data_IF_665574015288
#
_entry.id   IF_665574015288
#
_cell.length_a   1.000
_cell.length_b   1.000
_cell.length_c   1.000
_cell.angle_alpha   90.00
_cell.angle_beta   90.00
_cell.angle_gamma   90.00
#
_symmetry.space_group_name_H-M   'P 1'
#
loop_
_entity.id
_entity.type
_entity.pdbx_description
1 polymer ?
#
# COMPACT_ATOMS: atom_id res chain seq x y z
N UNK A 1 -16.90 28.61 6.97
CA UNK A 1 -15.56 28.38 6.99
C UNK A 1 -15.06 27.80 5.46
N UNK A 2 -14.46 28.24 4.67
CA UNK A 2 -13.39 28.07 3.51
C UNK A 2 -12.51 26.61 4.12
N UNK A 3 -12.89 25.62 3.59
CA UNK A 3 -12.35 24.04 3.46
C UNK A 3 -10.98 24.28 3.69
N UNK A 4 -9.51 24.14 4.51
CA UNK A 4 -8.12 23.84 5.12
C UNK A 4 -7.55 23.90 3.85
N UNK A 5 -8.12 23.16 2.43
CA UNK A 5 -7.31 22.96 1.75
C UNK A 5 -6.90 24.52 0.54
N UNK A 6 -7.93 25.91 1.02
CA UNK A 6 -7.91 27.05 0.26
C UNK A 6 -6.54 27.48 0.74
N UNK A 7 -5.80 26.97 2.02
CA UNK A 7 -4.14 28.18 2.38
C UNK A 7 -2.93 27.12 2.11
N UNK A 8 -2.88 26.10 0.83
CA UNK A 8 -2.03 25.78 0.61
C UNK A 8 -1.29 26.56 -0.66
N UNK A 9 0.23 26.74 -0.31
CA UNK A 9 1.22 27.22 -0.88
C UNK A 9 2.04 26.50 -1.46
N UNK A 10 1.67 25.93 -3.11
CA UNK A 10 2.80 25.24 -3.80
C UNK A 10 3.77 26.05 -4.14
N UNK A 11 5.24 25.51 -4.63
CA UNK A 11 6.10 26.47 -5.73
C UNK A 11 4.85 26.81 -6.58
N UNK A 12 6.08 28.27 -7.27
CA UNK A 12 5.63 29.63 -7.86
C UNK A 12 5.53 28.52 -8.96
N UNK A 13 4.46 27.93 -10.08
CA UNK A 13 4.33 27.56 -11.09
C UNK A 13 3.27 26.19 -10.65
N UNK A 14 3.29 25.47 -9.49
CA UNK A 14 2.53 24.07 -9.42
C UNK A 14 1.53 24.22 -8.36
N UNK A 15 0.83 25.43 -8.47
CA UNK A 15 -0.19 25.99 -7.23
C UNK A 15 -1.58 24.56 -7.86
N UNK A 16 -1.68 24.39 -8.69
CA UNK A 16 -2.84 23.91 -9.27
C UNK A 16 -2.50 22.27 -8.89
N UNK A 17 -1.74 21.78 -9.17
CA UNK A 17 -1.70 20.45 -8.96
C UNK A 17 -0.94 19.94 -7.66
N UNK A 18 -0.21 20.60 -6.81
CA UNK A 18 0.28 20.77 -5.61
C UNK A 18 -1.40 20.48 -4.95
N UNK A 19 -2.62 21.58 -5.18
CA UNK A 19 -3.39 21.52 -4.61
C UNK A 19 -4.44 19.88 -4.77
N UNK A 20 -4.04 19.16 -5.96
CA UNK A 20 -5.25 18.45 -5.94
C UNK A 20 -4.02 16.85 -5.26
N UNK A 21 -2.65 17.12 -5.80
CA UNK A 21 -2.15 16.02 -4.84
C UNK A 21 -2.42 16.22 -3.03
N UNK A 22 -2.69 17.00 -2.83
CA UNK A 22 -3.02 17.68 -1.34
C UNK A 22 -4.52 16.89 -1.07
N UNK A 23 -5.46 17.54 -1.96
CA UNK A 23 -6.44 16.78 -1.78
C UNK A 23 -6.82 15.50 -2.01
N UNK A 24 -5.78 14.71 -2.85
CA UNK A 24 -6.14 13.16 -3.37
C UNK A 24 -5.68 12.63 -1.39
N UNK A 25 -4.39 13.12 -1.07
CA UNK A 25 -4.00 12.68 -0.08
C UNK A 25 -5.04 12.51 1.53
N UNK A 26 -5.26 13.89 1.12
CA UNK A 26 -6.60 14.26 2.32
C UNK A 26 -7.71 13.15 2.24
N UNK A 27 -8.64 12.75 1.17
CA UNK A 27 -9.59 11.78 0.83
C UNK A 27 -8.46 10.58 1.07
N UNK A 28 -8.03 10.52 0.57
CA UNK A 28 -7.12 8.33 0.43
C UNK A 28 -7.67 8.36 2.57
N UNK A 29 -6.90 9.08 2.98
CA UNK A 29 -6.61 9.06 4.49
C UNK A 29 -8.19 9.34 5.10
N UNK A 30 -9.03 10.17 4.66
CA UNK A 30 -10.53 10.25 5.38
C UNK A 30 -11.40 9.05 4.72
N UNK A 31 -10.71 8.01 3.72
CA UNK A 31 -11.64 6.82 3.18
C UNK A 31 -10.79 5.48 3.68
N UNK A 32 -10.04 5.97 4.42
CA UNK A 32 -8.91 4.97 5.13
C UNK A 32 -9.48 4.93 6.77
N UNK A 33 -9.24 6.18 7.68
CA UNK A 33 -9.33 6.78 8.74
C UNK A 33 -11.22 6.15 9.63
N UNK A 34 -11.91 7.15 8.44
CA UNK A 34 -13.62 6.75 8.49
C UNK A 34 -14.39 5.80 7.93
N UNK A 35 -13.35 4.54 7.48
CA UNK A 35 -13.70 3.42 6.90
C UNK A 35 -14.68 2.35 8.26
N UNK A 36 -14.19 2.41 9.50
CA UNK A 36 -15.07 1.75 10.34
C UNK A 36 -16.50 2.87 10.67
N UNK A 37 -16.31 4.20 10.52
CA UNK A 37 -17.86 5.29 10.91
C UNK A 37 -18.10 4.64 9.94
N UNK A 38 -18.01 5.06 7.78
CA UNK A 38 -18.65 4.62 7.29
C UNK A 38 -19.39 3.33 6.74
N UNK A 39 -18.39 2.21 6.99
CA UNK A 39 -19.25 0.97 7.30
C UNK A 39 -20.02 0.58 8.36
N UNK A 40 -19.91 1.55 9.37
CA UNK A 40 -20.65 1.28 11.09
C UNK A 40 -20.88 -0.73 11.34
N UNK A 41 -21.28 -0.28 13.23
CA UNK A 41 -20.59 -1.18 13.55
C UNK A 41 -21.46 -2.37 13.84
N UNK A 42 -22.73 -2.74 13.15
CA UNK A 42 -23.79 -3.23 13.33
C UNK A 42 -24.55 -4.16 12.63
N UNK A 43 -23.86 -4.10 10.82
CA UNK A 43 -23.53 -4.59 10.23
C UNK A 43 -23.13 -6.01 10.04
N UNK A 44 -23.85 -6.81 9.18
CA UNK A 44 -22.56 -8.31 8.41
C UNK A 44 -21.79 -8.09 7.31
N UNK A 45 -20.77 -8.60 7.06
CA UNK A 45 -20.33 -8.85 6.38
C UNK A 45 -20.89 -8.78 4.75
N UNK A 46 -21.99 -9.21 4.70
CA UNK A 46 -22.56 -8.86 3.68
C UNK A 46 -23.33 -7.87 3.39
N UNK A 47 -23.42 -7.39 4.10
CA UNK A 47 -23.79 -5.54 4.02
C UNK A 47 -22.88 -4.60 4.49
N UNK A 48 -21.93 -5.02 4.78
CA UNK A 48 -20.89 -4.36 4.64
C UNK A 48 -20.11 -4.11 3.23
N UNK A 49 -19.73 -5.21 2.43
CA UNK A 49 -19.79 -4.97 1.16
C UNK A 49 -20.83 -4.75 0.26
N UNK A 50 -21.70 -4.86 0.33
CA UNK A 50 -22.76 -3.96 -0.36
C UNK A 50 -23.07 -2.69 -0.36
N UNK A 51 -22.18 -1.90 0.69
CA UNK A 51 -22.24 -0.66 1.02
C UNK A 51 -20.46 -0.13 0.22
N UNK A 52 -19.65 -0.91 0.40
CA UNK A 52 -18.75 -0.73 -0.55
C UNK A 52 -18.74 -0.79 -1.84
N UNK A 53 -19.75 -1.61 -2.44
CA UNK A 53 -20.15 -1.69 -3.79
C UNK A 53 -20.97 -0.37 -4.25
N UNK A 54 -21.79 0.33 -3.52
CA UNK A 54 -22.68 1.27 -3.66
C UNK A 54 -21.43 2.59 -3.65
N UNK A 55 -20.42 2.65 -2.51
CA UNK A 55 -19.86 4.07 -2.32
C UNK A 55 -18.93 4.58 -4.06
N UNK A 56 -18.79 3.61 -5.09
CA UNK A 56 -17.99 3.78 -5.93
C UNK A 56 -17.02 3.25 -6.37
N UNK A 57 -16.76 2.72 -7.43
CA UNK A 57 -15.65 2.02 -7.47
C UNK A 57 -14.07 2.80 -7.17
N UNK A 58 -13.86 3.62 -7.28
CA UNK A 58 -12.17 4.59 -6.99
C UNK A 58 -12.52 4.27 -5.23
N UNK A 59 -13.14 4.04 -4.42
CA UNK A 59 -13.22 4.19 -2.87
C UNK A 59 -13.26 2.60 -2.14
N UNK A 60 -13.28 1.66 -3.41
CA UNK A 60 -13.94 0.63 -2.75
C UNK A 60 -12.60 -0.06 -2.58
N UNK A 61 -11.45 0.17 -2.94
CA UNK A 61 -10.15 -0.41 -2.10
C UNK A 61 -9.49 -0.02 -1.17
N UNK A 62 -10.22 1.66 -0.89
CA UNK A 62 -9.46 1.47 0.68
C UNK A 62 -10.93 1.31 1.59
N UNK A 63 -11.65 1.24 1.39
CA UNK A 63 -13.35 0.60 2.16
C UNK A 63 -12.55 -0.73 2.32
N UNK A 64 -12.59 -1.57 1.36
CA UNK A 64 -12.29 -3.02 1.21
C UNK A 64 -10.75 -3.26 2.39
N UNK A 65 -9.75 -2.55 2.77
CA UNK A 65 -9.08 -2.34 3.75
C UNK A 65 -9.37 -2.19 5.14
N UNK A 66 -10.89 -1.25 5.05
CA UNK A 66 -11.40 -0.68 6.27
C UNK A 66 -12.95 -2.10 6.30
N UNK A 67 -13.06 -2.83 5.74
CA UNK A 67 -13.64 -4.04 6.34
C UNK A 67 -13.07 -5.14 6.55
N UNK A 68 -11.36 -5.18 6.40
CA UNK A 68 -10.32 -6.44 7.04
C UNK A 68 -10.28 -5.34 8.55
N UNK A 69 -9.83 -3.99 8.56
CA UNK A 69 -9.43 -3.72 9.79
C UNK A 69 -10.64 -3.57 10.67
N UNK A 70 -11.86 -3.66 10.34
CA UNK A 70 -13.29 -3.49 10.99
C UNK A 70 -13.40 -5.20 11.46
N UNK A 71 -13.28 -6.07 10.83
CA UNK A 71 -13.79 -7.41 11.13
C UNK A 71 -11.91 -7.94 11.53
N UNK A 72 -10.98 -7.61 11.73
CA UNK A 72 -10.10 -7.88 12.50
C UNK A 72 -10.42 -7.42 14.28
N UNK A 73 -10.71 -6.21 14.44
CA UNK A 73 -10.88 -5.55 15.54
C UNK A 73 -12.00 -6.46 16.17
N UNK A 74 -13.37 -6.20 15.92
CA UNK A 74 -14.37 -7.51 16.16
C UNK A 74 -14.14 -8.66 16.59
N UNK A 75 -12.99 -9.05 16.44
CA UNK A 75 -12.61 -10.23 16.80
C UNK A 75 -11.55 -10.30 17.72
N UNK A 76 -10.58 -9.34 17.87
CA UNK A 76 -9.56 -9.32 18.41
C UNK A 76 -10.41 -9.04 20.03
N UNK A 77 -11.31 -8.10 20.27
CA UNK A 77 -12.28 -8.00 20.98
C UNK A 77 -12.83 -8.83 21.75
N UNK A 78 -13.05 -10.32 20.69
CA UNK A 78 -13.71 -11.41 21.62
C UNK A 78 -12.81 -12.47 21.86
N UNK A 79 -11.69 -12.65 21.01
CA UNK A 79 -10.89 -13.34 21.92
C UNK A 79 -9.45 -12.64 21.11
N UNK A 80 -8.42 -12.64 22.00
CA UNK A 80 -7.03 -11.66 21.51
C UNK A 80 -6.15 -12.83 20.64
N UNK A 81 -6.85 -14.12 20.18
CA UNK A 81 -5.55 -15.13 19.24
C UNK A 81 -6.96 -15.78 18.28
N UNK A 82 -7.46 -14.75 17.55
CA UNK A 82 -8.10 -15.17 16.53
C UNK A 82 -7.69 -15.93 15.45
N UNK A 83 -8.08 -17.16 14.67
CA UNK A 83 -7.92 -17.91 13.47
C UNK A 83 -8.55 -17.58 12.48
N UNK A 84 -8.53 -18.45 11.30
CA UNK A 84 -9.55 -18.71 9.98
C UNK A 84 -10.26 -17.07 9.84
N UNK A 85 -10.04 -15.86 9.82
CA UNK A 85 -10.75 -14.87 9.68
C UNK A 85 -11.35 -15.09 8.15
N UNK A 86 -10.84 -15.01 7.25
CA UNK A 86 -11.54 -14.93 5.99
C UNK A 86 -12.08 -16.70 5.27
N UNK A 87 -11.32 -17.42 6.15
CA UNK A 87 -11.97 -19.07 5.83
C UNK A 87 -12.88 -19.59 6.50
N UNK A 88 -13.80 -19.06 7.38
CA UNK A 88 -13.85 -19.25 8.04
C UNK A 88 -15.66 -18.17 8.72
N UNK A 89 -17.38 -18.71 8.94
CA UNK A 89 -17.66 -17.83 9.74
C UNK A 89 -18.14 -16.67 8.82
N UNK A 90 -18.56 -15.60 9.09
CA UNK A 90 -19.15 -14.63 8.00
C UNK A 90 -18.41 -13.98 7.13
N UNK A 91 -16.90 -14.28 7.40
CA UNK A 91 -15.36 -13.80 6.74
C UNK A 91 -15.21 -14.88 5.24
N UNK A 92 -15.97 -15.91 4.83
CA UNK A 92 -16.27 -16.58 4.08
C UNK A 92 -16.69 -15.77 3.13
N UNK A 93 -17.20 -14.94 3.00
CA UNK A 93 -18.33 -14.56 2.15
C UNK A 93 -17.92 -13.32 1.50
N UNK A 94 -16.87 -12.87 2.17
CA UNK A 94 -16.29 -12.07 1.82
C UNK A 94 -15.65 -12.09 0.24
N UNK A 95 -16.26 -11.07 -1.46
CA UNK A 95 -15.86 -11.50 -2.57
C UNK A 95 -14.46 -11.57 -2.35
N UNK A 96 -13.51 -12.68 -3.56
CA UNK A 96 -12.51 -12.64 -3.72
C UNK A 96 -12.18 -11.30 -4.25
N UNK A 97 -12.47 -10.50 -5.38
CA UNK A 97 -12.20 -9.39 -5.52
C UNK A 97 -11.62 -7.82 -4.22
N UNK A 98 -12.14 -8.48 -2.96
CA UNK A 98 -11.88 -7.38 -1.79
C UNK A 98 -10.82 -7.98 -0.74
N UNK A 99 -10.01 -9.17 -1.03
CA UNK A 99 -9.84 -9.91 -0.21
C UNK A 99 -8.14 -9.13 0.14
N UNK A 100 -7.73 -8.98 -1.10
CA UNK A 100 -6.40 -8.71 -1.04
C UNK A 100 -6.29 -7.40 -0.18
N UNK A 101 -7.27 -6.15 -0.63
CA UNK A 101 -7.06 -5.34 0.69
C UNK A 101 -7.69 -5.81 2.07
N UNK A 102 -8.87 -6.36 1.82
CA UNK A 102 -9.04 -6.92 3.27
C UNK A 102 -8.07 -7.15 4.08
N UNK A 103 -7.29 -8.43 3.70
CA UNK A 103 -6.04 -8.57 4.32
C UNK A 103 -5.23 -8.01 4.60
N UNK A 104 -5.29 -6.75 3.98
CA UNK A 104 -3.98 -5.66 4.53
C UNK A 104 -5.01 -4.76 5.56
N UNK A 105 -5.98 -4.63 5.50
CA UNK A 105 -6.87 -3.89 6.45
C UNK A 105 -6.65 -5.16 8.17
N UNK A 106 -6.75 -6.14 7.53
CA UNK A 106 -6.49 -7.41 9.10
C UNK A 106 -5.45 -7.08 9.65
N UNK A 107 -4.28 -6.81 8.75
CA UNK A 107 -3.20 -6.46 9.33
C UNK A 107 -2.85 -5.34 10.79
N UNK A 108 -3.57 -3.92 9.48
CA UNK A 108 -3.73 -3.08 10.25
C UNK A 108 -4.49 -3.12 12.07
N UNK A 109 -5.34 -4.26 11.81
CA UNK A 109 -6.61 -3.92 13.23
C UNK A 109 -5.20 -4.69 14.04
N UNK A 110 -4.67 -5.68 13.59
CA UNK A 110 -3.74 -6.80 14.75
C UNK A 110 -2.32 -5.62 14.62
N UNK A 111 -1.56 -5.30 13.86
CA UNK A 111 -0.37 -4.15 13.99
C UNK A 111 -0.82 -2.95 15.47
N UNK A 112 -2.27 -2.58 15.20
CA UNK A 112 -2.46 -1.46 15.96
C UNK A 112 -2.91 -1.57 17.33
N UNK A 113 -3.64 -3.22 17.63
CA UNK A 113 -3.43 -3.65 18.85
C UNK A 113 -2.49 -3.96 19.70
N UNK A 114 -1.50 -4.40 19.32
CA UNK A 114 -0.60 -4.68 19.90
C UNK A 114 0.81 -4.07 20.33
N UNK A 115 0.96 -3.19 18.54
CA UNK A 115 1.77 -1.68 19.05
C UNK A 115 1.31 -0.66 20.01
N UNK A 116 0.04 -0.29 20.07
CA UNK A 116 -0.50 0.42 21.14
C UNK A 116 -0.48 0.25 22.71
N UNK A 117 0.10 -1.29 22.97
CA UNK A 117 0.48 -1.41 24.20
C UNK A 117 2.35 -1.57 24.67
N UNK A 118 2.57 -1.57 23.15
CA UNK A 118 4.24 -1.66 23.74
C UNK A 118 5.17 -0.57 24.29
N UNK A 119 4.50 0.52 23.99
CA UNK A 119 4.83 1.95 24.42
C UNK A 119 5.78 2.50 23.27
N UNK A 120 6.44 3.82 23.56
CA UNK A 120 7.31 4.87 22.15
C UNK A 120 8.90 3.57 22.50
N UNK A 121 9.17 2.93 22.99
CA UNK A 121 10.90 2.97 23.62
C UNK A 121 10.76 1.42 24.49
N UNK A 122 10.70 0.45 23.92
CA UNK A 122 10.06 -0.87 24.05
C UNK A 122 11.57 -1.13 25.01
N UNK A 123 11.64 -2.51 25.02
CA UNK A 123 13.06 -3.48 25.27
C UNK A 123 13.07 -4.33 24.24
N UNK A 124 14.17 -4.91 23.88
CA UNK A 124 14.13 -5.44 22.74
C UNK A 124 13.38 -7.06 22.60
N UNK A 125 13.55 -7.46 23.73
CA UNK A 125 12.34 -8.19 23.56
C UNK A 125 11.05 -8.33 23.87
N UNK A 126 10.60 -6.89 24.22
CA UNK A 126 9.09 -6.87 24.31
C UNK A 126 8.86 -6.24 22.38
N UNK A 127 9.87 -5.80 22.32
CA UNK A 127 9.83 -5.45 20.49
C UNK A 127 9.55 -6.86 19.99
N UNK A 128 10.41 -8.30 19.94
CA UNK A 128 10.35 -9.60 19.77
C UNK A 128 8.87 -9.57 19.70
N UNK A 129 8.98 -9.70 20.92
CA UNK A 129 7.98 -10.91 21.47
C UNK A 129 6.06 -10.32 20.63
N UNK A 130 6.13 -8.79 20.69
CA UNK A 130 5.56 -8.37 19.73
C UNK A 130 5.03 -8.51 18.31
N UNK A 131 6.40 -8.26 17.83
CA UNK A 131 6.55 -8.66 16.41
C UNK A 131 5.79 -10.36 16.08
N UNK A 132 6.44 -11.22 17.28
CA UNK A 132 5.85 -12.95 16.93
C UNK A 132 4.68 -13.12 17.15
N UNK A 133 3.54 -12.24 18.25
CA UNK A 133 2.84 -12.23 18.17
C UNK A 133 1.95 -11.57 16.40
N UNK A 134 2.24 -10.29 16.22
CA UNK A 134 1.62 -10.08 14.93
C UNK A 134 1.77 -11.03 13.55
N UNK A 135 3.26 -11.55 13.45
CA UNK A 135 2.97 -12.63 12.45
C UNK A 135 2.37 -13.57 12.99
N UNK A 136 2.71 -14.44 13.84
CA UNK A 136 1.53 -15.48 14.03
C UNK A 136 0.36 -15.53 13.87
N UNK A 137 -0.69 -13.71 13.94
CA UNK A 137 -2.01 -13.43 13.84
C UNK A 137 -1.67 -13.62 12.22
N UNK A 138 -1.25 -12.59 11.42
CA UNK A 138 -0.99 -12.83 10.11
C UNK A 138 -0.96 -14.14 9.71
N UNK A 139 -0.56 -15.21 9.80
CA UNK A 139 -0.23 -16.23 9.40
C UNK A 139 -1.39 -17.08 9.74
N UNK A 140 -2.14 -17.20 10.57
CA UNK A 140 -3.20 -17.60 11.13
C UNK A 140 -4.61 -17.42 10.87
N UNK A 141 -4.57 -16.46 9.69
CA UNK A 141 -5.24 -16.28 9.10
C UNK A 141 -5.41 -15.23 8.01
N UNK A 142 -4.22 -15.34 7.30
CA UNK A 142 -3.72 -14.85 5.96
C UNK A 142 -4.03 -16.31 5.26
N UNK A 143 -4.94 -15.69 4.09
CA UNK A 143 -4.96 -17.25 2.95
C UNK A 143 -3.91 -17.14 1.74
N UNK A 144 -3.73 -18.61 1.66
CA UNK A 144 -2.30 -18.41 0.50
C UNK A 144 -2.48 -17.08 -0.77
N UNK A 145 -1.46 -16.66 -0.87
CA UNK A 145 -0.62 -15.31 -1.56
C UNK A 145 -1.49 -14.10 -1.24
N UNK A 146 -1.76 -13.91 -0.11
CA UNK A 146 -2.17 -12.84 0.63
C UNK A 146 -1.38 -12.66 1.54
N UNK A 147 -0.33 -13.45 2.52
CA UNK A 147 0.71 -12.91 3.04
C UNK A 147 1.37 -11.61 3.07
N UNK A 148 2.10 -11.33 2.02
CA UNK A 148 3.08 -10.95 1.51
C UNK A 148 1.98 -8.76 1.42
N UNK A 149 0.71 -8.83 1.32
CA UNK A 149 0.31 -7.81 1.53
C UNK A 149 0.09 -7.19 3.28
N UNK A 150 -0.19 -8.47 3.90
CA UNK A 150 -0.49 -8.48 5.42
C UNK A 150 0.48 -7.68 6.15
N UNK A 151 1.49 -8.22 5.74
CA UNK A 151 3.34 -7.45 6.41
C UNK A 151 3.51 -6.08 5.54
N UNK A 152 2.97 -6.33 4.41
CA UNK A 152 3.29 -4.78 3.71
C UNK A 152 2.35 -3.61 5.02
N UNK A 153 1.09 -3.95 5.04
CA UNK A 153 0.29 -3.17 5.48
C UNK A 153 0.81 -2.95 6.99
N UNK A 154 1.28 -3.83 7.61
CA UNK A 154 1.98 -3.77 8.92
C UNK A 154 3.13 -3.03 8.99
N UNK A 155 4.22 -3.49 8.17
CA UNK A 155 5.21 -1.91 8.09
C UNK A 155 4.58 -0.75 7.79
N UNK A 156 3.94 -0.37 6.62
CA UNK A 156 3.29 0.46 6.68
C UNK A 156 2.64 1.81 7.75
N UNK A 157 1.81 0.82 8.64
CA UNK A 157 1.06 1.44 9.43
C UNK A 157 1.80 1.45 11.06
N UNK A 158 3.25 0.78 10.82
CA UNK A 158 3.92 0.47 12.01
C UNK A 158 5.37 1.90 11.48
N UNK A 159 5.56 2.20 10.39
CA UNK A 159 5.99 3.20 9.77
C UNK A 159 5.33 4.99 10.23
N UNK A 160 3.74 4.55 9.60
CA UNK A 160 3.28 5.87 9.87
C UNK A 160 2.77 6.50 11.11
N UNK A 161 2.25 5.70 12.05
CA UNK A 161 1.45 6.30 13.24
C UNK A 161 2.36 5.81 14.36
N UNK A 162 3.72 4.28 14.57
CA UNK A 162 4.54 3.94 15.44
C UNK A 162 5.64 4.20 15.05
N UNK A 163 6.39 5.21 14.55
CA UNK A 163 7.57 5.58 14.08
C UNK A 163 8.76 5.45 14.70
N UNK A 164 8.35 5.84 16.32
CA UNK A 164 9.86 5.49 16.73
C UNK A 164 10.32 4.38 17.40
N UNK A 165 9.09 2.94 17.19
CA UNK A 165 8.93 1.55 17.17
C UNK A 165 9.37 0.92 15.87
N UNK A 166 8.94 1.54 14.81
CA UNK A 166 9.59 0.67 13.91
C UNK A 166 10.72 0.05 13.38
N UNK A 167 12.12 0.52 13.63
CA UNK A 167 13.28 0.50 13.96
C UNK A 167 13.35 -0.99 14.94
N UNK A 168 12.94 -0.96 15.91
CA UNK A 168 13.03 -1.94 16.78
C UNK A 168 12.05 -3.42 16.31
N UNK A 169 10.81 -2.98 15.21
CA UNK A 169 9.91 -3.89 14.68
C UNK A 169 10.64 -4.64 13.60
N UNK A 170 11.40 -3.74 13.01
CA UNK A 170 12.08 -4.45 11.86
C UNK A 170 13.42 -4.80 11.64
N UNK A 171 14.20 -4.89 12.90
CA UNK A 171 15.17 -5.96 13.75
C UNK A 171 14.63 -6.77 14.44
N UNK A 172 13.74 -6.98 15.12
CA UNK A 172 13.16 -8.13 15.36
C UNK A 172 12.44 -9.06 14.41
N UNK A 173 11.65 -8.42 13.06
CA UNK A 173 11.35 -9.17 12.02
C UNK A 173 12.56 -9.79 11.59
N UNK A 174 13.83 -9.20 11.60
CA UNK A 174 14.96 -9.54 10.34
C UNK A 174 15.67 -10.77 11.27
N UNK A 175 15.18 -11.19 12.67
CA UNK A 175 15.84 -12.77 13.29
C UNK A 175 14.66 -13.28 13.14
N UNK A 176 13.33 -12.94 12.98
CA UNK A 176 11.88 -14.08 13.57
C UNK A 176 11.22 -14.79 11.75
N UNK A 177 11.49 -14.00 10.99
CA UNK A 177 11.10 -14.03 9.66
C UNK A 177 11.97 -13.06 8.67
N UNK A 178 12.92 -12.94 7.92
CA UNK A 178 13.62 -12.08 6.89
C UNK A 178 12.92 -12.58 5.62
N UNK A 179 11.91 -13.27 5.31
CA UNK A 179 11.14 -13.76 3.90
C UNK A 179 10.41 -12.42 3.75
N UNK A 180 9.16 -11.86 4.89
CA UNK A 180 8.90 -10.48 4.88
C UNK A 180 9.17 -9.44 5.27
N UNK A 181 10.23 -9.29 5.48
CA UNK A 181 10.95 -8.24 6.03
C UNK A 181 11.02 -6.61 4.55
N UNK A 182 11.02 -7.21 3.94
CA UNK A 182 10.87 -6.76 2.31
C UNK A 182 9.92 -6.15 2.34
N UNK A 183 8.47 -6.51 2.53
CA UNK A 183 7.19 -6.30 1.95
C UNK A 183 6.88 -5.61 3.26
N UNK A 184 7.55 -5.21 4.47
CA UNK A 184 7.45 -4.18 5.66
C UNK A 184 8.29 -2.78 4.76
N UNK A 185 9.28 -3.22 4.44
CA UNK A 185 9.92 -1.87 4.24
C UNK A 185 9.68 -1.47 2.80
N UNK A 186 8.47 -2.38 2.00
CA UNK A 186 7.50 -1.58 0.92
C UNK A 186 6.40 -0.91 1.44
N UNK A 187 5.85 -1.41 2.51
CA UNK A 187 4.74 -0.59 3.02
C UNK A 187 5.66 0.35 3.69
N UNK A 188 6.49 0.97 4.36
CA UNK A 188 7.22 1.57 4.70
C UNK A 188 7.44 3.24 3.67
N UNK A 189 7.61 2.26 2.58
CA UNK A 189 7.99 3.45 1.67
C UNK A 189 6.36 4.16 1.06
N UNK A 190 5.28 3.71 1.14
CA UNK A 190 4.21 4.01 1.20
C UNK A 190 3.57 4.94 2.19
N UNK A 191 3.88 5.02 3.30
CA UNK A 191 3.87 5.57 4.66
C UNK A 191 4.71 6.79 4.53
N UNK A 192 5.72 6.74 3.34
CA UNK A 192 6.75 7.99 3.43
C UNK A 192 5.76 8.90 2.91
N UNK A 193 5.06 9.08 1.73
CA UNK A 193 4.38 9.77 1.15
C UNK A 193 3.48 10.69 1.69
N UNK A 194 3.06 10.14 2.82
CA UNK A 194 1.87 10.75 3.42
C UNK A 194 2.65 11.46 4.84
N UNK A 195 4.01 11.34 4.64
CA UNK A 195 4.50 12.80 5.76
C UNK A 195 4.81 14.32 5.57
N UNK A 196 4.64 14.33 4.41
CA UNK A 196 4.51 15.45 3.79
C UNK A 196 3.14 16.13 3.11
N UNK A 197 2.29 16.72 3.53
CA UNK A 197 1.05 17.07 3.41
C UNK A 197 1.05 17.77 2.21
N UNK A 198 2.31 19.07 2.42
CA UNK A 198 2.24 19.88 1.43
C UNK A 198 3.74 19.58 1.05
N UNK A 199 3.57 20.06 -0.49
CA UNK A 199 5.07 20.52 -1.31
C UNK A 199 5.74 21.48 -0.57
N UNK A 200 7.15 21.56 -0.22
CA UNK A 200 7.74 22.60 0.35
C UNK A 200 8.31 23.45 -0.60
N UNK A 201 8.19 24.75 -0.43
CA UNK A 201 8.23 26.05 -1.47
C UNK A 201 10.03 25.53 -1.67
N UNK A 202 10.97 24.88 -1.28
CA UNK A 202 12.31 24.68 -1.43
C UNK A 202 12.38 23.54 -2.06
N UNK A 203 12.01 22.53 -2.14
CA UNK A 203 12.45 21.17 -1.82
C UNK A 203 11.09 20.41 -2.41
N UNK A 204 10.71 19.96 -3.64
CA UNK A 204 9.70 19.40 -3.82
C UNK A 204 9.65 17.84 -3.79
N UNK A 205 9.03 17.31 -2.98
CA UNK A 205 9.33 15.90 -2.25
C UNK A 205 10.18 15.72 -1.82
N UNK A 206 10.38 16.14 -0.46
CA UNK A 206 11.67 15.54 0.14
C UNK A 206 11.78 13.97 0.96
N UNK A 207 10.85 13.59 0.45
CA UNK A 207 10.30 11.89 0.52
C UNK A 207 12.01 10.86 0.32
N UNK A 208 12.29 11.49 -1.04
CA UNK A 208 13.48 11.11 -1.79
C UNK A 208 14.87 10.84 -0.33
N UNK A 209 14.63 12.74 0.17
CA UNK A 209 16.28 12.58 1.23
C UNK A 209 15.92 11.55 2.37
N UNK A 210 14.53 11.76 2.82
CA UNK A 210 13.93 10.29 3.83
C UNK A 210 14.46 9.45 3.57
N UNK A 211 13.78 8.58 2.28
CA UNK A 211 14.59 7.43 1.83
C UNK A 211 15.79 7.18 1.84
N UNK A 212 16.58 8.22 1.36
CA UNK A 212 18.37 8.06 1.55
C UNK A 212 18.46 7.74 2.84
N UNK A 213 17.79 8.60 3.96
CA UNK A 213 18.60 7.95 5.52
C UNK A 213 17.99 6.68 6.38
N UNK A 214 16.99 6.46 5.72
CA UNK A 214 15.88 5.51 6.43
C UNK A 214 16.48 4.15 5.88
N UNK A 215 17.21 3.80 4.70
CA UNK A 215 17.39 2.71 4.52
C UNK A 215 18.67 2.37 4.62
N UNK A 216 18.78 1.01 5.44
CA UNK A 216 19.75 0.57 5.75
C UNK A 216 21.04 -0.11 5.15
N UNK A 217 20.34 -1.15 3.80
CA UNK A 217 20.89 -1.70 2.79
C UNK A 217 20.33 -1.59 1.72
N UNK A 218 20.77 -1.94 0.77
CA UNK A 218 20.06 -1.92 -1.11
C UNK A 218 18.36 -2.48 -0.68
N UNK A 219 18.90 -3.03 -0.23
CA UNK A 219 16.84 -4.32 0.10
C UNK A 219 15.69 -3.09 0.16
N UNK A 220 16.25 -2.60 1.21
CA UNK A 220 15.65 -1.54 2.06
C UNK A 220 15.41 -0.44 1.15
N UNK A 221 16.15 0.22 0.41
CA UNK A 221 16.12 1.19 -0.21
C UNK A 221 15.15 1.27 -1.75
N UNK A 222 15.23 -0.60 -2.45
CA UNK A 222 14.53 -0.65 -3.24
C UNK A 222 12.99 -0.94 -3.00
N UNK A 223 12.73 -1.27 -1.74
CA UNK A 223 11.52 -1.69 -0.90
C UNK A 223 11.05 -0.85 -0.65
N UNK A 224 11.80 0.43 -0.30
CA UNK A 224 10.84 2.11 0.30
C UNK A 224 10.76 3.01 -1.32
N UNK A 225 11.20 2.99 -2.18
CA UNK A 225 11.49 3.43 -3.83
C UNK A 225 9.89 2.69 -4.38
N UNK A 226 9.83 1.67 -4.19
CA UNK A 226 8.52 0.94 -4.39
C UNK A 226 7.71 0.82 -4.19
N UNK A 227 7.58 0.82 -2.81
CA UNK A 227 6.35 1.53 -1.78
C UNK A 227 6.07 3.01 -2.04
N UNK A 228 6.98 3.78 -2.56
CA UNK A 228 6.57 5.22 -2.61
C UNK A 228 5.98 5.28 -3.92
N UNK A 229 6.45 4.17 -5.38
CA UNK A 229 6.07 4.42 -6.43
C UNK A 229 4.39 4.07 -6.40
N UNK A 230 4.25 2.80 -5.51
CA UNK A 230 2.99 2.41 -4.97
C UNK A 230 1.71 3.28 -4.67
N UNK A 231 2.10 3.89 -3.36
CA UNK A 231 1.27 4.65 -3.26
C UNK A 231 1.44 6.12 -3.86
N UNK A 232 2.43 6.66 -4.83
CA UNK A 232 2.22 7.77 -5.52
C UNK A 232 1.35 7.42 -6.75
N UNK A 233 1.13 6.32 -7.05
CA UNK A 233 0.34 5.94 -8.75
C UNK A 233 -1.49 5.97 -7.48
N UNK A 234 -1.13 4.99 -6.69
CA UNK A 234 -2.61 4.55 -6.46
C UNK A 234 -3.41 5.82 -6.02
N UNK A 235 -2.56 6.79 -5.13
CA UNK A 235 -3.86 7.80 -4.71
C UNK A 235 -3.97 9.04 -5.88
N UNK A 236 -2.64 9.03 -6.95
CA UNK A 236 -2.96 9.89 -7.78
C UNK A 236 -3.03 9.45 -9.25
N UNK A 237 -4.07 8.46 -9.08
CA UNK A 237 -4.02 7.64 -10.48
C UNK A 237 -5.49 8.49 -11.77
N UNK A 238 -6.11 9.02 -10.91
CA UNK A 238 -7.15 10.40 -11.33
C UNK A 238 -6.46 11.56 -11.97
N UNK A 239 -5.59 11.65 -12.00
CA UNK A 239 -4.35 12.93 -12.13
C UNK A 239 -2.71 12.55 -12.39
N UNK A 240 -3.10 12.40 -13.41
CA UNK A 240 -1.38 11.30 -13.60
C UNK A 240 -0.47 12.68 -14.13
N UNK A 241 -0.91 13.67 -14.56
CA UNK A 241 0.11 15.12 -14.29
C UNK A 241 0.72 14.98 -12.79
N UNK A 242 0.38 14.61 -12.00
CA UNK A 242 0.89 14.32 -10.43
C UNK A 242 2.49 14.07 -11.14
N UNK A 243 1.95 12.73 -11.29
CA UNK A 243 3.25 11.45 -11.71
C UNK A 243 4.19 12.36 -12.35
N UNK A 244 3.71 12.94 -13.76
CA UNK A 244 4.59 13.40 -14.80
C UNK A 244 5.34 14.57 -14.25
N UNK A 245 5.04 15.10 -13.28
CA UNK A 245 5.80 16.15 -12.67
C UNK A 245 7.16 15.68 -11.52
N UNK A 246 6.13 14.53 -10.86
CA UNK A 246 7.40 13.39 -10.04
C UNK A 246 8.40 12.98 -11.21
N UNK A 247 8.02 12.28 -11.80
CA UNK A 247 8.63 11.77 -12.84
C UNK A 247 10.29 12.67 -13.08
N UNK A 248 9.55 13.45 -13.98
CA UNK A 248 10.56 14.82 -14.35
C UNK A 248 11.84 15.21 -13.12
N UNK A 249 11.02 15.45 -12.34
CA UNK A 249 11.66 16.33 -11.03
C UNK A 249 12.32 15.67 -10.06
N UNK A 250 12.18 13.99 -10.04
CA UNK A 250 12.92 13.57 -9.08
C UNK A 250 13.24 12.31 -9.73
N UNK A 251 12.19 11.13 -10.08
CA UNK A 251 12.40 9.97 -10.68
C UNK A 251 13.91 9.69 -11.99
N UNK A 252 13.70 10.82 -12.73
CA UNK A 252 14.72 10.64 -13.76
C UNK A 252 16.06 11.42 -13.60
N UNK A 253 16.30 11.58 -12.23
CA UNK A 253 17.27 11.95 -11.30
C UNK A 253 18.63 10.73 -10.74
N UNK A 254 17.29 9.62 -10.70
CA UNK A 254 17.53 8.10 -9.95
C UNK A 254 18.92 7.47 -10.81
N UNK A 255 19.58 6.44 -10.38
CA UNK A 255 20.09 5.38 -11.18
C UNK A 255 18.90 4.38 -11.30
N UNK A 256 19.08 3.60 -12.14
CA UNK A 256 18.67 2.94 -13.04
C UNK A 256 17.81 1.48 -12.38
N UNK A 257 18.06 0.66 -10.92
CA UNK A 257 18.05 0.24 -10.20
C UNK A 257 16.70 0.62 -9.47
N UNK A 258 16.71 1.88 -8.99
CA UNK A 258 15.92 2.91 -7.74
C UNK A 258 14.89 3.32 -9.44
N UNK A 259 15.02 3.60 -10.55
CA UNK A 259 14.28 3.66 -11.38
C UNK A 259 12.75 2.48 -11.41
N UNK A 260 13.58 1.32 -11.34
CA UNK A 260 13.48 -0.08 -11.42
C UNK A 260 12.30 -0.26 -10.39
N UNK A 261 12.67 0.33 -9.16
CA UNK A 261 12.32 0.09 -7.79
C UNK A 261 10.63 1.12 -7.84
N UNK A 262 10.86 1.99 -7.88
CA UNK A 262 9.54 3.01 -8.14
C UNK A 262 8.59 2.47 -9.60
N UNK A 263 9.12 1.85 -10.84
CA UNK A 263 8.23 1.41 -12.18
C UNK A 263 7.20 0.21 -11.37
N UNK A 264 8.36 -0.87 -10.87
CA UNK A 264 7.94 -1.62 -9.54
C UNK A 264 6.44 -1.54 -8.86
N UNK A 265 6.70 -0.33 -8.46
CA UNK A 265 5.50 0.17 -7.15
C UNK A 265 4.35 0.64 -8.08
N UNK A 266 4.73 1.28 -9.28
CA UNK A 266 3.36 1.40 -9.98
C UNK A 266 2.85 0.58 -10.51
N UNK A 267 3.47 -0.74 -10.87
CA UNK A 267 2.49 -1.85 -11.21
C UNK A 267 1.96 -2.28 -9.86
N UNK A 268 2.96 -2.07 -8.99
CA UNK A 268 1.81 -2.64 -7.52
C UNK A 268 0.59 -2.35 -7.28
N UNK A 269 0.72 -0.84 -7.63
CA UNK A 269 -1.17 0.31 -7.84
C UNK A 269 -1.75 -0.37 -8.67
N UNK A 270 -1.48 -0.35 -9.76
CA UNK A 270 -2.49 -1.34 -10.94
C UNK A 270 -2.93 -2.46 -10.64
N UNK A 271 -2.37 -2.97 -9.95
CA UNK A 271 -2.71 -4.85 -9.66
C UNK A 271 -3.37 -4.85 -8.54
N UNK A 272 -3.14 -3.69 -7.32
CA UNK A 272 -3.95 -3.54 -6.34
C UNK A 272 -5.73 -2.89 -7.01
N UNK A 273 -5.68 -2.03 -7.60
CA UNK A 273 -6.27 -1.11 -8.34
C UNK A 273 -7.33 -2.37 -9.38
N UNK A 274 -6.79 -3.21 -9.95
CA UNK A 274 -7.62 -3.97 -10.63
C UNK A 274 -7.97 -5.23 -10.72
N UNK A 275 -7.43 -5.50 -8.96
CA UNK A 275 -7.54 -6.54 -8.38
C UNK A 275 -9.35 -6.61 -7.69
N UNK A 276 -9.20 -5.31 -6.71
CA UNK A 276 -10.25 -4.81 -6.36
C UNK A 276 -11.05 -4.03 -6.88
N UNK A 277 -11.36 -3.77 -7.76
CA UNK A 277 -12.56 -3.10 -8.87
C UNK A 277 -11.75 -2.91 -10.30
N UNK A 278 -11.88 -4.65 -10.84
CA UNK A 278 -11.55 -4.58 -12.27
C UNK A 278 -12.83 -3.55 -13.23
N UNK A 279 -11.91 -3.64 -14.42
CA UNK A 279 -12.42 -2.69 -15.80
C UNK A 279 -12.54 -1.18 -15.07
N UNK A 280 -12.28 -0.27 -13.81
CA UNK A 280 -12.28 0.96 -13.30
C UNK A 280 -11.66 1.61 -14.27
N UNK A 281 -12.94 2.00 -15.00
CA UNK A 281 -12.21 3.53 -15.85
C UNK A 281 -11.52 4.50 -15.48
N UNK A 282 -11.25 4.58 -14.05
CA UNK A 282 -9.72 5.69 -13.90
C UNK A 282 -8.44 4.48 -14.16
N UNK A 283 -8.62 3.15 -13.89
CA UNK A 283 -7.50 2.60 -14.17
C UNK A 283 -7.17 2.44 -15.44
N UNK A 284 -7.85 2.37 -16.16
CA UNK A 284 -8.08 2.39 -18.02
C UNK A 284 -7.19 3.70 -18.39
N UNK A 285 -8.19 4.80 -18.15
CA UNK A 285 -7.57 6.31 -18.26
C UNK A 285 -6.22 6.41 -18.12
N UNK A 286 -5.79 5.47 -16.25
CA UNK A 286 -4.01 6.34 -16.01
C UNK A 286 -3.20 5.29 -17.08
N UNK A 287 -3.68 4.09 -17.26
CA UNK A 287 -2.47 3.11 -18.48
C UNK A 287 -2.39 3.77 -19.45
N UNK A 288 -3.75 4.38 -20.20
CA UNK A 288 -4.15 5.25 -21.47
C UNK A 288 -3.32 6.11 -22.03
N UNK A 289 -3.34 7.03 -20.24
CA UNK A 289 -2.37 8.28 -20.77
C UNK A 289 -0.96 8.96 -21.18
N UNK A 290 -1.36 9.45 -22.10
CA UNK A 290 -0.11 10.03 -22.38
C UNK A 290 0.86 11.65 -21.83
N UNK A 291 1.95 12.12 -22.01
CA UNK A 291 2.23 12.48 -20.76
C UNK A 291 2.27 14.50 -21.74
N UNK A 292 1.76 15.30 -21.06
CA UNK A 292 2.01 16.26 -22.37
C UNK A 292 3.11 17.21 -22.05
N UNK A 293 3.87 16.99 -20.86
CA UNK A 293 5.03 17.57 -20.75
C UNK A 293 6.41 17.03 -20.87
N UNK A 294 6.08 15.58 -20.09
CA UNK A 294 7.38 14.88 -19.89
C UNK A 294 7.01 14.06 -21.39
N UNK A 295 8.70 13.77 -21.53
CA UNK A 295 9.57 12.92 -22.95
C UNK A 295 8.32 11.68 -22.52
N UNK A 296 7.48 11.01 -23.73
CA UNK A 296 7.11 10.43 -23.79
C UNK A 296 7.97 8.63 -23.51
N UNK A 297 8.97 8.88 -24.16
CA UNK A 297 9.89 7.56 -23.38
C UNK A 297 10.13 7.54 -22.22
N UNK A 298 10.60 8.47 -21.40
CA UNK A 298 10.58 8.52 -19.63
C UNK A 298 9.18 8.06 -18.99
N UNK A 299 8.50 8.08 -19.90
CA UNK A 299 6.84 8.06 -18.77
C UNK A 299 6.69 6.50 -19.61
N UNK A 300 6.90 6.11 -20.65
CA UNK A 300 6.87 4.72 -20.81
C UNK A 300 7.33 3.82 -20.14
N UNK A 301 8.99 4.20 -20.08
CA UNK A 301 9.87 3.65 -18.90
C UNK A 301 9.34 3.15 -17.40
N UNK A 302 8.53 4.54 -16.88
CA UNK A 302 8.58 5.03 -15.18
C UNK A 302 6.98 4.45 -15.08
N UNK A 303 6.32 4.63 -15.94
CA UNK A 303 4.48 4.64 -15.35
C UNK A 303 3.81 3.98 -16.32
N UNK A 304 3.88 4.50 -17.52
CA UNK A 304 3.15 3.62 -18.80
C UNK A 304 3.34 2.32 -19.40
N UNK A 305 4.29 1.92 -19.36
CA UNK A 305 4.98 0.44 -19.51
C UNK A 305 4.71 -0.62 -18.56
N UNK A 306 5.19 0.14 -17.02
CA UNK A 306 5.02 -0.58 -15.73
C UNK A 306 3.10 -0.94 -15.64
N UNK A 307 2.92 0.19 -15.78
CA UNK A 307 1.04 0.23 -15.68
C UNK A 307 0.45 -0.63 -16.45
N UNK A 308 0.49 -0.68 -17.60
CA UNK A 308 0.36 -1.88 -18.58
C UNK A 308 0.75 -2.94 -18.51
N UNK A 309 1.65 -3.09 -18.15
CA UNK A 309 2.19 -4.86 -17.88
C UNK A 309 1.53 -5.17 -16.79
N UNK A 310 1.62 -4.40 -15.43
CA UNK A 310 0.75 -4.77 -15.00
C UNK A 310 -0.87 -5.27 -15.03
N UNK A 311 -1.49 -4.44 -15.97
CA UNK A 311 -2.24 -4.96 -16.29
C UNK A 311 -2.87 -6.16 -17.42
N UNK A 312 -2.13 -5.91 -18.23
CA UNK A 312 -2.53 -6.83 -19.41
C UNK A 312 -1.95 -8.51 -19.27
N UNK A 313 -0.53 -8.08 -18.41
CA UNK A 313 0.23 -9.48 -18.05
C UNK A 313 0.06 -9.91 -16.70
N UNK A 314 0.78 -8.97 -15.61
CA UNK A 314 1.30 -9.17 -14.56
C UNK A 314 -0.04 -9.61 -13.12
N UNK A 315 -1.42 -9.16 -13.46
CA UNK A 315 -2.40 -9.47 -12.96
C UNK A 315 -2.83 -10.32 -12.97
N UNK A 316 -3.09 -11.23 -14.53
CA UNK A 316 -3.61 -12.22 -14.20
C UNK A 316 -2.56 -13.34 -14.32
N UNK A 317 -1.47 -12.78 -14.04
CA UNK A 317 -1.04 -14.41 -14.22
C UNK A 317 -0.51 -14.38 -12.47
N UNK A 318 -0.57 -13.47 -11.63
CA UNK A 318 -0.36 -13.43 -10.12
C UNK A 318 -1.39 -13.76 -9.56
N UNK A 319 -2.88 -13.45 -10.41
CA UNK A 319 -4.38 -13.75 -9.66
C UNK A 319 -4.67 -15.69 -10.24
N UNK A 320 -4.48 -15.66 -11.65
CA UNK A 320 -4.29 -17.01 -11.78
C UNK A 320 -3.29 -18.26 -10.52
N UNK A 321 -2.12 -17.88 -10.49
CA UNK A 321 -1.11 -18.13 -9.63
C UNK A 321 -1.51 -18.00 -7.87
N UNK A 322 -2.43 -17.26 -7.73
CA UNK A 322 -2.34 -17.31 -5.92
C UNK A 322 -1.48 -16.55 -5.43
N UNK A 323 -0.91 -15.60 -6.37
CA UNK A 323 0.54 -14.75 -5.76
C UNK A 323 0.62 -13.68 -5.73
N UNK A 324 -0.92 -12.85 -5.89
CA UNK A 324 -1.01 -11.43 -6.06
C UNK A 324 -0.27 -10.76 -4.47
N UNK A 325 0.10 -11.14 -3.66
CA UNK A 325 1.32 -10.82 -2.50
C UNK A 325 2.27 -10.37 -3.12
N UNK A 326 3.10 -10.99 -4.15
CA UNK A 326 4.45 -11.39 -4.96
C UNK A 326 4.66 -10.07 -5.33
N UNK A 327 3.75 -8.98 -5.79
CA UNK A 327 4.24 -7.10 -6.11
C UNK A 327 4.37 -6.38 -4.79
N UNK A 328 4.20 -6.77 -3.63
CA UNK A 328 3.92 -6.05 -2.49
C UNK A 328 5.34 -6.11 -1.83
N UNK A 329 6.50 -6.68 -2.83
CA UNK A 329 7.92 -6.47 -2.53
C UNK A 329 8.31 -6.12 -3.74
N UNK A 330 9.62 -5.55 -3.75
CA UNK A 330 10.63 -5.37 -4.66
C UNK A 330 10.83 -6.31 -5.36
N UNK A 331 10.22 -6.58 -6.86
CA UNK A 331 11.03 -7.22 -7.64
C UNK A 331 11.47 -7.28 -8.97
N UNK A 332 12.20 -6.61 -9.79
CA UNK A 332 12.26 -6.80 -11.24
C UNK A 332 11.03 -7.33 -11.74
N UNK A 333 10.45 -6.62 -12.84
CA UNK A 333 9.03 -6.98 -13.40
C UNK A 333 9.20 -7.94 -14.39
N UNK A 334 9.95 -8.34 -14.78
CA UNK A 334 10.58 -9.52 -15.98
C UNK A 334 10.47 -10.97 -14.39
N UNK A 335 10.74 -10.60 -13.52
CA UNK A 335 11.47 -12.24 -12.63
C UNK A 335 10.16 -12.01 -12.00
N UNK A 336 9.86 -11.22 -11.60
CA UNK A 336 7.72 -11.67 -11.40
C UNK A 336 7.22 -12.59 -12.02
N UNK A 337 7.43 -12.34 -13.30
CA UNK A 337 6.63 -13.81 -14.24
C UNK A 337 7.32 -14.74 -14.27
N UNK A 338 8.74 -14.88 -14.07
CA UNK A 338 9.40 -16.27 -14.35
C UNK A 338 9.91 -17.63 -13.42
N UNK A 339 8.66 -16.79 -12.39
CA UNK A 339 8.68 -18.41 -11.53
C UNK A 339 7.17 -19.06 -12.11
N UNK A 340 7.95 -20.24 -12.75
CA UNK A 340 6.92 -21.61 -13.14
C UNK A 340 6.40 -22.12 -12.25
N UNK A 341 5.06 -22.46 -12.28
CA UNK A 341 4.47 -23.00 -11.07
C UNK A 341 4.65 -23.98 -10.52
N UNK A 342 4.82 -24.69 -8.71
CA UNK A 342 5.35 -25.89 -8.70
C UNK A 342 4.32 -26.95 -9.59
N UNK A 343 4.90 -27.63 -10.32
CA UNK A 343 3.91 -28.82 -11.49
C UNK A 343 3.36 -29.20 -9.44
N UNK A 344 2.32 -29.51 -9.88
CA UNK A 344 1.55 -30.62 -8.91
C UNK A 344 2.39 -32.04 -8.56
N UNK A 345 2.45 -32.22 -7.23
CA UNK A 345 1.70 -33.02 -6.73
C UNK A 345 1.01 -33.51 -5.65
#
# INVERSE_FOLDING_TARGET
MPPISALLCAPAGQSRTGRIESSNKIRTIESVEYANHFLGGDLSVKGLVARIHAAGQFRALWLAEGLGQHYGNRLLARNESPKNLFSEGEGRDIPENLLLMAHAGMALAFARHHLDRLGSSPAPEQARETARRIAGLIEANALGGYGGISYEAWGMVTRFFYRKVFPAIIESMEQIDTAHVPNMWHGAGRAVYFFDFMPRWKEPWPVFERINREATCLTSRLNLLAGLGSVTAIVNMRSPEILEIIVRERIAKLGDEDIAAYSQGVACAVVMREDTTPDEASTRTFVQHTPSELAPELWQRVVGGPARRALDTIHPALKAGRRLDEITCFRPLDQILGRNRPSGT
#
